data_IF_709731404366
#
_entry.id   IF_709731404366
#
_cell.length_a   1.000
_cell.length_b   1.000
_cell.length_c   1.000
_cell.angle_alpha   90.00
_cell.angle_beta   90.00
_cell.angle_gamma   90.00
#
_symmetry.space_group_name_H-M   'P 1'
#
loop_
_entity.id
_entity.type
_entity.pdbx_description
1 polymer ?
#
# COMPACT_ATOMS: atom_id res chain seq x y z
N UNK A 1 19.15 -9.92 28.78
CA UNK A 1 17.83 -9.92 28.24
C UNK A 1 17.26 -9.38 27.35
N UNK A 2 17.52 -9.45 25.78
CA UNK A 2 17.12 -8.96 24.61
C UNK A 2 15.65 -9.26 24.77
N UNK A 3 14.62 -8.18 25.20
CA UNK A 3 13.19 -9.00 24.57
C UNK A 3 12.75 -8.49 23.19
N UNK A 4 13.01 -9.07 22.31
CA UNK A 4 12.69 -9.13 20.83
C UNK A 4 11.27 -9.06 21.10
N UNK A 5 10.42 -7.75 21.43
CA UNK A 5 8.99 -7.18 20.96
C UNK A 5 9.25 -7.54 19.98
N UNK A 6 7.76 -8.63 19.37
CA UNK A 6 7.56 -8.13 17.58
C UNK A 6 7.26 -6.92 17.67
N UNK A 7 7.91 -6.71 16.48
CA UNK A 7 7.11 -5.03 15.78
C UNK A 7 5.99 -5.60 15.25
N UNK A 8 4.71 -4.85 16.04
CA UNK A 8 3.52 -4.77 15.29
C UNK A 8 3.38 -4.19 13.94
N UNK A 9 3.53 -4.48 12.41
CA UNK A 9 3.28 -3.90 11.65
C UNK A 9 2.07 -3.20 11.61
N UNK A 10 2.07 -1.73 11.61
CA UNK A 10 0.89 -0.66 11.74
C UNK A 10 -0.12 -0.78 10.39
N UNK A 11 -1.19 -0.96 10.47
CA UNK A 11 -1.41 0.09 8.83
C UNK A 11 -1.00 1.46 8.44
N UNK A 12 -0.71 2.02 9.04
CA UNK A 12 -0.56 3.45 8.62
C UNK A 12 1.48 3.38 8.54
N UNK A 13 1.72 2.27 8.96
CA UNK A 13 2.97 2.06 8.51
C UNK A 13 3.48 1.80 7.10
N UNK A 14 2.46 0.39 6.69
CA UNK A 14 2.36 0.12 5.29
C UNK A 14 2.35 1.34 4.61
N UNK A 15 0.81 2.01 4.81
CA UNK A 15 0.80 3.84 4.21
C UNK A 15 2.06 4.58 4.05
N UNK A 16 2.75 4.37 4.80
CA UNK A 16 4.00 5.76 5.04
C UNK A 16 4.53 5.30 4.28
N UNK A 17 5.04 3.73 3.91
CA UNK A 17 5.83 2.63 3.10
C UNK A 17 5.43 2.90 1.69
N UNK A 18 4.37 2.77 1.12
CA UNK A 18 3.73 2.64 0.31
C UNK A 18 3.73 4.38 -0.29
N UNK A 19 3.58 4.94 0.13
CA UNK A 19 3.73 6.89 -0.34
C UNK A 19 4.96 6.98 -0.45
N UNK A 20 5.94 6.54 0.62
CA UNK A 20 7.71 6.56 -0.18
C UNK A 20 8.07 6.01 -1.44
N UNK A 21 7.35 4.84 -1.08
CA UNK A 21 7.77 4.37 -2.58
C UNK A 21 7.16 4.92 -4.04
N UNK A 22 5.85 5.29 -4.00
CA UNK A 22 5.42 6.00 -4.64
C UNK A 22 6.07 7.78 -5.56
N UNK A 23 6.49 7.63 -4.27
CA UNK A 23 6.93 9.14 -4.35
C UNK A 23 8.45 9.17 -4.70
N UNK A 24 9.05 7.97 -4.48
CA UNK A 24 10.66 8.08 -5.24
C UNK A 24 10.42 7.67 -6.32
N UNK A 25 9.28 6.57 -6.85
CA UNK A 25 9.35 6.31 -8.37
C UNK A 25 8.45 7.36 -9.11
N UNK A 26 7.57 8.33 -9.06
CA UNK A 26 7.40 9.38 -9.49
C UNK A 26 8.36 10.91 -9.18
N UNK A 27 9.46 10.58 -8.60
CA UNK A 27 10.53 11.73 -8.25
C UNK A 27 9.53 12.84 -7.51
N UNK A 28 9.42 12.72 -6.38
CA UNK A 28 8.12 13.52 -5.39
C UNK A 28 8.60 13.52 -4.62
N UNK A 29 8.46 14.54 -3.64
CA UNK A 29 8.76 15.06 -2.74
C UNK A 29 7.98 14.23 -1.50
N UNK A 30 7.94 13.69 -0.33
CA UNK A 30 7.10 12.45 0.58
C UNK A 30 6.31 13.94 0.99
N UNK A 31 5.22 13.35 1.86
CA UNK A 31 4.43 14.01 3.07
C UNK A 31 4.15 15.36 1.75
N UNK A 32 4.29 15.78 0.66
CA UNK A 32 3.86 17.32 -0.29
C UNK A 32 2.64 16.80 -0.92
N UNK A 33 2.58 15.45 -1.19
CA UNK A 33 1.27 14.86 -2.01
C UNK A 33 0.07 14.17 -1.35
N UNK A 34 -0.83 14.36 -1.22
CA UNK A 34 -1.73 13.45 -0.98
C UNK A 34 -2.12 12.14 -1.52
N UNK A 35 -2.15 11.13 -0.61
CA UNK A 35 -2.46 9.65 -0.86
C UNK A 35 -3.93 9.13 -0.57
N UNK A 36 -4.67 8.93 -1.85
CA UNK A 36 -6.06 7.75 -0.77
C UNK A 36 -6.05 6.72 -1.11
N UNK A 37 -6.98 6.11 -0.15
CA UNK A 37 -6.78 4.77 -0.03
C UNK A 37 -8.30 4.55 -0.63
N UNK A 38 -8.70 3.09 -1.05
CA UNK A 38 -9.72 2.38 -1.52
C UNK A 38 -9.50 0.75 -1.56
N UNK A 39 -10.47 0.24 -0.29
CA UNK A 39 -10.35 -1.31 -0.23
C UNK A 39 -10.63 -1.93 -1.80
N UNK A 40 -10.28 -3.12 -1.90
CA UNK A 40 -10.48 -3.37 -3.40
C UNK A 40 -11.43 -5.06 -2.63
N UNK A 41 -12.45 -5.12 -3.11
CA UNK A 41 -13.30 -6.25 -2.79
C UNK A 41 -13.75 -7.00 -3.99
N UNK A 42 -13.14 -7.94 -4.04
CA UNK A 42 -13.30 -9.41 -4.63
C UNK A 42 -14.42 -10.56 -4.53
N UNK A 43 -15.71 -10.56 -5.03
CA UNK A 43 -16.93 -11.66 -4.28
C UNK A 43 -17.12 -11.30 -3.00
N UNK A 44 -17.74 -10.06 -2.98
CA UNK A 44 -18.11 -9.55 -1.44
C UNK A 44 -16.88 -9.56 -0.04
N UNK A 45 -15.52 -9.85 -0.63
CA UNK A 45 -14.27 -10.50 0.28
C UNK A 45 -13.38 -9.27 -0.23
N UNK A 46 -12.43 -8.74 0.65
CA UNK A 46 -11.99 -7.47 0.87
C UNK A 46 -10.44 -8.32 0.69
N UNK A 47 -10.24 -7.99 -1.02
CA UNK A 47 -8.82 -8.98 -1.08
C UNK A 47 -7.51 -8.15 -1.42
N UNK A 48 -8.28 -6.33 -1.25
CA UNK A 48 -6.55 -5.42 -1.39
C UNK A 48 -7.06 -4.35 -1.02
N UNK A 49 -5.85 -3.27 -1.23
CA UNK A 49 -6.04 -2.16 -0.96
C UNK A 49 -5.62 -1.14 -2.42
N UNK A 50 -5.87 -0.40 -2.55
CA UNK A 50 -5.66 0.60 -3.51
C UNK A 50 -5.06 1.98 -3.00
N UNK A 51 -3.84 1.97 -3.50
CA UNK A 51 -3.71 3.72 -3.18
C UNK A 51 -2.95 4.75 -4.38
N UNK A 52 -3.42 5.45 -4.18
CA UNK A 52 -3.52 6.65 -5.12
C UNK A 52 -2.99 7.60 -5.09
N UNK A 53 -1.34 8.27 -5.21
CA UNK A 53 -0.98 9.50 -4.58
C UNK A 53 -1.01 10.33 -6.06
N UNK A 54 -1.25 11.69 -5.62
CA UNK A 54 -1.63 12.55 -6.30
C UNK A 54 -1.04 13.88 -6.89
N UNK A 55 -0.33 13.38 -7.31
CA UNK A 55 1.19 14.53 -7.86
C UNK A 55 0.66 15.66 -8.66
N UNK A 56 1.88 16.16 -8.89
CA UNK A 56 1.37 17.79 -9.37
C UNK A 56 0.78 17.26 -10.65
N UNK A 57 0.24 18.75 -11.66
CA UNK A 57 -0.18 18.80 -12.75
C UNK A 57 -1.06 17.50 -13.37
N UNK A 58 -1.96 16.85 -11.78
CA UNK A 58 -2.94 15.69 -12.66
C UNK A 58 -2.20 14.65 -12.74
N UNK A 59 -0.86 14.38 -11.96
CA UNK A 59 0.08 13.10 -12.31
C UNK A 59 -1.07 12.54 -11.16
N UNK A 60 -0.95 10.94 -11.41
CA UNK A 60 -1.60 10.01 -10.82
C UNK A 60 -0.63 8.81 -10.59
N UNK A 61 0.36 8.74 -9.25
CA UNK A 61 0.95 7.34 -9.36
C UNK A 61 -0.41 6.48 -8.45
N UNK A 62 0.10 5.07 -8.23
CA UNK A 62 -0.52 3.86 -7.91
C UNK A 62 -0.05 2.94 -7.68
N UNK A 63 -0.81 2.14 -6.42
CA UNK A 63 0.09 0.67 -5.64
C UNK A 63 -1.06 0.28 -5.36
N UNK A 64 -1.06 -1.05 -5.50
CA UNK A 64 -2.52 -2.39 -5.55
C UNK A 64 -1.36 -3.17 -4.29
N UNK A 65 -2.00 -3.29 -3.17
CA UNK A 65 -1.81 -4.38 -2.14
C UNK A 65 -2.59 -5.56 -2.61
N UNK A 66 -1.95 -6.83 -2.74
CA UNK A 66 -2.60 -7.48 -2.65
C UNK A 66 -2.16 -8.85 -1.87
N UNK A 67 -4.21 -8.90 -1.34
CA UNK A 67 -3.70 -9.89 0.28
C UNK A 67 -3.66 -11.43 -0.57
N UNK A 68 -4.13 -11.76 -1.86
CA UNK A 68 -4.07 -13.31 -1.70
C UNK A 68 -2.73 -13.35 -2.79
N UNK A 69 -2.30 -12.56 -3.04
CA UNK A 69 -0.68 -12.93 -3.63
C UNK A 69 0.24 -12.38 -2.70
N UNK A 70 -0.39 -11.75 -1.27
CA UNK A 70 0.94 -11.45 -0.69
C UNK A 70 1.87 -10.69 -1.84
N UNK A 71 1.44 -9.46 -2.15
CA UNK A 71 2.20 -8.61 -3.00
C UNK A 71 1.77 -7.52 -3.33
N UNK A 72 3.15 -5.83 -2.89
CA UNK A 72 1.95 -4.77 -3.50
C UNK A 72 2.88 -4.59 -4.82
N UNK A 73 2.01 -4.08 -5.65
CA UNK A 73 2.02 -3.84 -6.92
C UNK A 73 2.58 -2.19 -7.39
N UNK A 74 3.46 -1.90 -8.14
CA UNK A 74 3.56 -0.18 -8.09
C UNK A 74 3.69 -0.06 -9.91
N UNK A 75 2.43 1.07 -10.39
CA UNK A 75 2.11 1.56 -11.49
C UNK A 75 2.61 2.92 -11.38
N UNK A 76 3.48 3.12 -12.82
CA UNK A 76 3.48 4.58 -12.99
C UNK A 76 2.73 5.49 -13.21
N UNK A 77 2.45 6.76 -13.34
CA UNK A 77 1.88 7.65 -13.87
C UNK A 77 1.27 7.34 -15.38
N UNK A 78 1.89 6.38 -16.07
CA UNK A 78 1.09 6.07 -17.36
C UNK A 78 0.05 4.96 -17.28
N UNK A 79 0.27 4.31 -15.83
CA UNK A 79 -0.74 2.86 -15.71
C UNK A 79 0.25 1.64 -15.79
N UNK A 80 1.84 1.66 -16.44
CA UNK A 80 2.19 0.77 -16.76
C UNK A 80 3.01 -0.05 -15.19
N UNK A 81 2.70 -1.41 -14.97
CA UNK A 81 3.29 -1.89 -13.85
C UNK A 81 4.79 -1.73 -13.97
N UNK A 82 5.67 -1.01 -12.85
CA UNK A 82 6.95 -0.52 -12.90
C UNK A 82 7.85 -1.39 -11.99
N UNK A 83 7.48 -1.94 -10.07
CA UNK A 83 7.91 -2.81 -9.81
C UNK A 83 7.26 -3.11 -9.05
N UNK A 84 7.39 -4.43 -8.08
CA UNK A 84 6.47 -5.43 -6.97
C UNK A 84 7.47 -5.93 -6.24
N UNK A 85 6.98 -5.47 -4.97
CA UNK A 85 7.49 -6.07 -3.26
C UNK A 85 6.59 -7.25 -3.09
N UNK A 86 7.48 -7.88 -1.93
CA UNK A 86 6.64 -9.10 -1.12
C UNK A 86 6.03 -8.28 0.27
N UNK A 87 4.59 -8.69 0.18
CA UNK A 87 4.01 -8.19 1.54
C UNK A 87 3.76 -9.49 2.32
N UNK A 88 4.28 -9.19 3.71
CA UNK A 88 4.14 -10.46 4.67
C UNK A 88 2.74 -10.64 4.75
N UNK A 89 2.78 -12.52 5.16
CA UNK A 89 0.85 -12.90 5.14
C UNK A 89 0.67 -12.70 6.43
N UNK A 90 1.49 -12.00 7.64
CA UNK A 90 1.21 -12.00 8.34
C UNK A 90 0.36 -10.07 8.48
N UNK A 91 1.15 -9.51 7.90
CA UNK A 91 -0.12 -8.21 7.63
C UNK A 91 -0.87 -8.16 7.03
N UNK A 92 -0.71 -9.04 5.78
CA UNK A 92 -1.97 -8.96 4.72
C UNK A 92 -3.33 -9.76 5.76
N UNK A 93 -3.08 -10.73 6.48
CA UNK A 93 -4.04 -11.19 6.95
C UNK A 93 -4.97 -10.01 8.81
N UNK A 94 -3.71 -9.29 8.92
CA UNK A 94 -3.98 -8.54 10.42
C UNK A 94 -5.20 -7.46 9.76
N UNK A 95 -4.04 -6.66 8.10
CA UNK A 95 -5.54 -5.84 7.78
C UNK A 95 -6.35 -6.15 7.30
N UNK A 96 -6.82 -7.33 6.77
CA UNK A 96 -7.78 -7.93 6.80
C UNK A 96 -8.46 -8.20 7.42
N UNK A 97 -8.43 -8.29 8.67
CA UNK A 97 -8.97 -8.65 10.03
C UNK A 97 -9.59 -7.08 10.41
N UNK A 98 -8.67 -5.81 10.59
CA UNK A 98 -9.14 -4.57 10.94
C UNK A 98 -10.14 -4.11 9.67
N UNK A 99 -10.45 -4.24 8.64
CA UNK A 99 -11.02 -3.79 7.20
C UNK A 99 -12.56 -4.39 7.53
N UNK A 100 -12.30 -5.64 8.04
CA UNK A 100 -13.65 -6.46 8.28
C UNK A 100 -14.30 -6.09 9.71
N UNK A 101 -13.58 -5.53 10.38
CA UNK A 101 -14.45 -4.70 12.04
C UNK A 101 -14.97 -3.52 11.89
N UNK A 102 -14.62 -2.82 10.80
CA UNK A 102 -14.91 -1.51 10.51
C UNK A 102 -16.25 -1.50 9.67
#
# INVERSE_FOLDING_TARGET
MICITPTRVDYQTLCANVERRLCELGHLESKQFPMTQREVIRGGKPCGIYFCLHGPRSVKLTAICDFTKNTIIYYGSDGIRRESAPLSARVSSQIQNELKAA
#
